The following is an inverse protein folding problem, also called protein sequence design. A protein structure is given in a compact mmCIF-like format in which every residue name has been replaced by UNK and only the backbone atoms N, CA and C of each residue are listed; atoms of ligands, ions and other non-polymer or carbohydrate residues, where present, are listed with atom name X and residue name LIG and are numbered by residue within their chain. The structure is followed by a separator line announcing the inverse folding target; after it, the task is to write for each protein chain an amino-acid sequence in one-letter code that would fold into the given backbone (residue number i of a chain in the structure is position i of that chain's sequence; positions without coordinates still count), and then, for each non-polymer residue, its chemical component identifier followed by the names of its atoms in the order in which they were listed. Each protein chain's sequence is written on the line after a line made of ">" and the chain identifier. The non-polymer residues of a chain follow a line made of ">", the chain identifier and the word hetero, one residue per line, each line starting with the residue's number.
data_IF_038996083656
#
_entry.id   IF_038996083656
#
_cell.length_a   1.000
_cell.length_b   1.000
_cell.length_c   1.000
_cell.angle_alpha   90.00
_cell.angle_beta   90.00
_cell.angle_gamma   90.00
#
_symmetry.space_group_name_H-M   'P 1'
#
loop_
_entity.id
_entity.type
_entity.pdbx_description
1 polymer ?
#
# COMPACT_ATOMS: atom_id res chain seq x y z
N UNK A 1 -12.96 -4.80 -15.67
CA UNK A 1 -12.14 -2.99 -16.55
C UNK A 1 -13.17 -1.85 -16.46
N UNK A 2 -13.66 -1.29 -15.73
CA UNK A 2 -15.09 -0.78 -15.41
C UNK A 2 -15.18 0.69 -16.83
N UNK A 3 -13.99 0.85 -16.70
CA UNK A 3 -13.75 2.29 -17.30
C UNK A 3 -12.59 2.76 -18.34
N UNK A 4 -11.57 1.51 -18.57
CA UNK A 4 -10.42 0.86 -19.74
C UNK A 4 -9.54 2.52 -19.00
N UNK A 5 -9.39 2.48 -17.85
CA UNK A 5 -8.40 3.64 -17.91
C UNK A 5 -6.82 3.14 -17.83
N UNK A 6 -5.83 3.99 -18.30
CA UNK A 6 -4.84 3.37 -17.89
C UNK A 6 -3.52 4.95 -17.31
N UNK A 7 -3.04 4.42 -16.16
CA UNK A 7 -1.89 5.12 -15.37
C UNK A 7 -0.68 5.51 -15.90
N UNK A 8 -0.95 7.49 -17.00
CA UNK A 8 0.73 7.29 -17.65
C UNK A 8 1.41 7.87 -16.71
N UNK A 9 3.10 7.49 -16.56
CA UNK A 9 4.20 7.95 -16.20
C UNK A 9 3.99 9.76 -16.32
N UNK A 10 4.14 9.95 -15.32
CA UNK A 10 4.93 11.45 -15.49
C UNK A 10 6.44 11.41 -15.18
N UNK A 11 6.89 11.38 -16.73
CA UNK A 11 8.37 11.20 -16.71
C UNK A 11 9.00 12.48 -16.62
N UNK A 12 8.50 13.46 -17.04
CA UNK A 12 9.01 14.80 -16.75
C UNK A 12 9.00 15.29 -14.89
N UNK A 13 8.35 14.27 -14.00
CA UNK A 13 7.89 14.87 -12.85
C UNK A 13 7.42 16.56 -12.55
N UNK A 14 6.46 16.76 -13.67
CA UNK A 14 5.94 17.93 -13.37
C UNK A 14 5.00 18.17 -11.98
N UNK A 15 4.49 16.86 -11.78
CA UNK A 15 3.64 16.71 -10.30
C UNK A 15 4.53 16.42 -9.16
N UNK A 16 4.15 17.40 -8.38
CA UNK A 16 4.83 16.48 -7.24
C UNK A 16 4.62 15.42 -6.78
N UNK A 17 5.64 14.15 -6.56
CA UNK A 17 5.39 12.98 -5.64
C UNK A 17 4.92 12.63 -4.30
N UNK A 18 3.46 12.52 -4.45
CA UNK A 18 3.07 12.70 -2.83
C UNK A 18 3.44 11.11 -2.51
N UNK A 19 4.52 10.68 -1.58
CA UNK A 19 5.23 9.66 -1.35
C UNK A 19 4.08 9.12 0.17
N UNK A 20 3.44 7.85 -0.09
CA UNK A 20 3.15 7.25 1.66
C UNK A 20 3.97 7.11 2.63
N UNK A 21 4.31 7.65 3.07
CA UNK A 21 5.63 7.22 4.30
C UNK A 21 4.96 7.01 5.61
N UNK A 22 5.26 5.80 6.40
CA UNK A 22 4.98 5.78 7.38
C UNK A 22 5.20 6.35 8.45
N UNK A 23 4.88 7.44 9.83
CA UNK A 23 5.09 8.13 10.41
C UNK A 23 4.70 7.13 11.94
N UNK A 24 5.51 7.07 13.05
CA UNK A 24 4.87 6.81 14.02
C UNK A 24 5.37 7.28 15.42
N UNK A 25 5.35 7.64 16.34
CA UNK A 25 5.63 7.85 17.91
C UNK A 25 6.49 7.27 18.45
N UNK A 26 7.31 7.42 18.81
CA UNK A 26 8.94 6.72 18.96
C UNK A 26 8.49 6.00 20.53
N UNK A 27 7.59 6.48 21.49
CA UNK A 27 7.41 6.33 22.65
C UNK A 27 6.77 5.17 22.86
N UNK A 28 5.47 5.06 21.98
CA UNK A 28 4.43 3.99 21.48
C UNK A 28 5.43 3.02 20.53
N UNK A 29 5.76 3.14 19.43
CA UNK A 29 6.04 2.27 18.39
C UNK A 29 7.46 2.33 17.86
N UNK A 30 8.22 2.99 18.30
CA UNK A 30 9.89 3.14 18.17
C UNK A 30 10.67 2.09 18.18
N UNK A 31 10.13 0.88 18.39
CA UNK A 31 11.00 -0.39 18.53
C UNK A 31 11.39 -0.82 17.25
N UNK A 32 12.82 -1.56 16.91
CA UNK A 32 13.05 -2.57 15.83
C UNK A 32 12.36 -3.29 15.24
N UNK A 33 11.09 -3.53 15.98
CA UNK A 33 10.33 -5.06 15.68
C UNK A 33 9.12 -4.06 14.27
N UNK A 34 8.67 -2.97 15.27
CA UNK A 34 7.88 -2.48 14.37
C UNK A 34 8.46 -1.72 12.67
N UNK A 35 9.77 -1.48 13.11
CA UNK A 35 10.46 -0.63 12.31
C UNK A 35 10.68 -1.64 11.21
N UNK A 36 11.12 -2.65 11.45
CA UNK A 36 11.26 -3.52 10.39
C UNK A 36 10.32 -4.20 9.48
N UNK A 37 9.32 -4.02 10.55
CA UNK A 37 7.69 -4.99 9.62
C UNK A 37 7.40 -3.84 8.72
N UNK A 38 7.28 -2.17 9.15
CA UNK A 38 7.03 -1.45 8.67
C UNK A 38 8.15 -1.21 6.77
N UNK A 39 8.91 -1.04 7.81
CA UNK A 39 10.23 -1.28 5.73
C UNK A 39 9.94 -2.11 4.94
N UNK A 40 9.34 -3.97 5.55
CA UNK A 40 9.72 -4.12 4.55
C UNK A 40 8.26 -4.01 3.64
N UNK A 41 7.50 -3.37 4.36
CA UNK A 41 5.90 -3.02 3.63
C UNK A 41 6.11 -2.15 2.70
N UNK A 42 7.34 -1.07 2.96
CA UNK A 42 7.53 0.06 2.33
C UNK A 42 8.25 -0.20 1.23
N UNK A 43 9.14 -1.58 0.78
CA UNK A 43 9.58 -1.65 -0.37
C UNK A 43 9.18 -2.42 -1.17
N UNK A 44 7.34 -2.71 -0.82
CA UNK A 44 6.64 -3.46 -2.13
C UNK A 44 5.32 -2.69 -2.37
N UNK A 45 5.31 -1.40 -1.25
CA UNK A 45 3.84 -0.79 -1.97
C UNK A 45 3.82 -0.04 -3.26
N UNK A 46 3.60 -0.78 -4.33
CA UNK A 46 3.99 0.06 -5.52
C UNK A 46 2.39 0.98 -6.10
N UNK A 47 2.81 2.07 -6.79
CA UNK A 47 1.77 2.82 -7.08
C UNK A 47 0.58 2.05 -7.84
N UNK A 48 0.82 1.06 -8.61
CA UNK A 48 0.25 0.08 -8.85
C UNK A 48 -0.45 -1.00 -8.22
N UNK A 49 0.08 -1.51 -6.92
CA UNK A 49 -0.42 -2.34 -5.76
C UNK A 49 -1.38 -1.49 -5.07
N UNK A 50 -1.35 0.08 -5.25
CA UNK A 50 -2.66 1.02 -3.69
C UNK A 50 -3.23 1.38 -4.79
N UNK A 51 -3.11 1.70 -6.35
CA UNK A 51 -4.26 1.86 -7.06
C UNK A 51 -5.48 0.58 -7.14
N UNK A 52 -4.61 -0.91 -7.26
CA UNK A 52 -5.50 -2.16 -7.08
C UNK A 52 -6.18 -2.36 -5.79
N UNK A 53 -6.01 -1.73 -4.91
CA UNK A 53 -6.17 -1.79 -3.40
C UNK A 53 -7.15 -1.14 -3.53
N UNK A 54 -7.30 0.33 -3.90
CA UNK A 54 -8.01 1.72 -3.80
C UNK A 54 -9.29 1.02 -4.75
N UNK A 55 -9.38 0.47 -5.50
CA UNK A 55 -10.34 -0.04 -6.69
C UNK A 55 -11.45 -1.02 -5.95
N UNK A 56 -10.51 -2.05 -5.48
CA UNK A 56 -10.94 -3.43 -4.83
C UNK A 56 -12.46 -2.36 -3.32
N UNK A 57 -11.64 -1.23 -2.85
CA UNK A 57 -12.59 -0.55 -2.16
C UNK A 57 -13.93 -0.10 -2.27
N UNK A 58 -13.12 1.10 -3.07
CA UNK A 58 -14.31 1.96 -3.67
C UNK A 58 -14.97 1.47 -4.53
N UNK A 59 -14.51 0.57 -5.69
CA UNK A 59 -15.59 0.59 -6.84
C UNK A 59 -16.11 -0.75 -6.11
N UNK A 60 -15.60 -2.23 -6.16
CA UNK A 60 -16.02 -3.48 -5.56
C UNK A 60 -16.78 -3.57 -3.97
N UNK A 61 -16.63 -2.32 -3.19
CA UNK A 61 -16.96 -2.13 -1.81
C UNK A 61 -16.45 -3.33 -1.05
N UNK A 62 -15.29 -3.51 -1.03
CA UNK A 62 -14.54 -4.73 -0.38
C UNK A 62 -14.31 -4.02 1.17
N UNK A 63 -14.35 -4.71 2.16
CA UNK A 63 -14.23 -3.86 3.45
C UNK A 63 -12.20 -3.63 3.50
N UNK A 64 -12.03 -2.79 3.25
CA UNK A 64 -10.61 -2.22 3.93
C UNK A 64 -9.46 -3.49 4.75
N UNK A 65 -9.88 -3.78 5.47
CA UNK A 65 -9.22 -4.72 6.44
C UNK A 65 -9.04 -6.24 6.02
N UNK A 66 -9.63 -6.11 4.79
CA UNK A 66 -9.61 -7.64 4.27
C UNK A 66 -9.11 -7.31 2.98
N UNK A 67 -9.27 -6.26 2.56
CA UNK A 67 -7.65 -5.90 0.99
C UNK A 67 -6.37 -5.82 1.57
N UNK A 68 -6.49 -5.12 2.55
CA UNK A 68 -5.02 -5.00 3.49
C UNK A 68 -4.83 -6.30 3.73
N UNK A 69 -5.66 -7.12 3.96
CA UNK A 69 -4.98 -8.69 4.90
C UNK A 69 -4.34 -9.25 4.22
N UNK A 70 -5.20 -9.47 2.58
CA UNK A 70 -4.68 -10.07 1.35
C UNK A 70 -3.45 -9.86 0.59
N UNK A 71 -3.87 -8.63 0.68
CA UNK A 71 -2.25 -7.72 0.30
C UNK A 71 -1.12 -8.14 0.78
N UNK A 72 -0.82 -8.39 2.50
CA UNK A 72 -0.04 -8.39 3.01
C UNK A 72 0.29 -9.89 3.05
N UNK A 73 -0.77 -11.33 3.25
CA UNK A 73 -0.65 -12.29 2.37
C UNK A 73 0.19 -12.92 1.32
N UNK A 74 -0.20 -11.59 0.55
CA UNK A 74 0.05 -12.26 -1.12
C UNK A 74 1.71 -11.79 -1.21
N UNK A 75 2.18 -10.47 -0.56
CA UNK A 75 3.62 -10.29 -0.49
C UNK A 75 4.16 -11.18 0.39
N UNK A 76 3.87 -12.06 1.23
CA UNK A 76 4.51 -12.87 2.49
C UNK A 76 4.95 -12.46 3.77
N UNK A 77 4.57 -11.12 3.48
CA UNK A 77 4.77 -9.99 4.95
C UNK A 77 3.72 -10.34 6.24
N UNK A 78 2.78 -11.33 5.81
CA UNK A 78 2.08 -11.94 7.00
C UNK A 78 1.70 -13.64 6.54
N UNK A 79 1.67 -14.59 8.05
CA UNK A 79 1.14 -15.97 7.00
C UNK A 79 -0.16 -15.73 6.65
N UNK A 80 -0.44 -16.64 5.71
CA UNK A 80 -2.16 -16.50 5.28
C UNK A 80 -3.11 -17.33 6.81
N UNK A 81 -4.16 -16.75 6.67
CA UNK A 81 -5.22 -16.90 7.52
C UNK A 81 -5.94 -18.20 7.43
#
# INVERSE_FOLDING_TARGET
>A
DQFGLVLLADDKKLQNADYVVPVVNRARAGSDGVRDALGRLNTVLTTADLASMNEQVDSWRRLPEDVARTYLESKKLIPKG
#
